data_IF_601469080770
#
_entry.id   IF_601469080770
#
_cell.length_a   1.000
_cell.length_b   1.000
_cell.length_c   1.000
_cell.angle_alpha   90.00
_cell.angle_beta   90.00
_cell.angle_gamma   90.00
#
_symmetry.space_group_name_H-M   'P 1'
#
loop_
_entity.id
_entity.type
_entity.pdbx_description
1 polymer ?
#
# COMPACT_ATOMS: atom_id res chain seq x y z
N UNK A 1 -16.94 -35.27 -27.31
CA UNK A 1 -15.74 -34.93 -26.56
C UNK A 1 -14.86 -34.29 -27.27
N UNK A 2 -15.40 -32.83 -26.90
CA UNK A 2 -14.27 -31.31 -27.94
C UNK A 2 -13.11 -31.60 -26.85
N UNK A 3 -12.74 -31.46 -28.34
CA UNK A 3 -10.83 -31.41 -28.02
C UNK A 3 -10.84 -29.82 -27.65
N UNK A 4 -10.62 -29.38 -26.35
CA UNK A 4 -10.19 -28.53 -25.59
C UNK A 4 -8.73 -27.83 -26.06
N UNK A 5 -8.47 -27.28 -26.74
CA UNK A 5 -7.09 -27.33 -27.63
C UNK A 5 -6.53 -26.21 -26.40
N UNK A 6 -6.10 -26.84 -25.68
CA UNK A 6 -5.30 -26.13 -24.21
C UNK A 6 -4.41 -25.26 -24.83
N UNK A 7 -4.29 -23.91 -24.85
CA UNK A 7 -3.48 -23.22 -25.17
C UNK A 7 -2.41 -23.17 -23.96
N UNK A 8 -1.28 -23.17 -25.05
CA UNK A 8 -0.32 -23.24 -24.34
C UNK A 8 0.98 -21.96 -24.29
N UNK A 9 1.11 -20.91 -22.98
CA UNK A 9 1.47 -19.81 -22.95
C UNK A 9 2.94 -20.36 -22.37
N UNK A 10 4.09 -19.69 -22.82
CA UNK A 10 5.27 -19.57 -21.82
C UNK A 10 4.84 -19.02 -20.55
N UNK A 11 4.44 -18.07 -20.50
CA UNK A 11 3.76 -17.51 -18.67
C UNK A 11 2.62 -17.15 -18.81
N UNK A 12 2.28 -17.52 -17.55
CA UNK A 12 0.94 -17.27 -17.05
C UNK A 12 0.96 -15.83 -15.70
N UNK A 13 0.56 -14.67 -16.07
CA UNK A 13 0.53 -13.86 -14.66
C UNK A 13 -1.07 -14.11 -14.34
N UNK A 14 -0.93 -14.06 -12.84
CA UNK A 14 -2.23 -14.35 -12.00
C UNK A 14 -2.33 -12.98 -11.13
N UNK A 15 -2.76 -12.08 -11.17
CA UNK A 15 -3.43 -10.69 -11.02
C UNK A 15 -2.97 -9.66 -11.85
N UNK A 16 -3.98 -8.87 -12.47
CA UNK A 16 -3.80 -8.28 -12.89
C UNK A 16 -3.50 -6.21 -12.48
N UNK A 17 -2.91 -6.23 -11.15
CA UNK A 17 -2.18 -5.29 -10.58
C UNK A 17 -1.02 -4.85 -10.93
N UNK A 18 -0.62 -3.44 -10.89
CA UNK A 18 0.46 -3.23 -11.36
C UNK A 18 1.97 -3.95 -11.41
N UNK A 19 1.81 -4.77 -10.54
CA UNK A 19 3.13 -5.79 -10.63
C UNK A 19 2.79 -6.75 -11.29
N UNK A 20 1.77 -7.36 -11.61
CA UNK A 20 1.62 -8.61 -12.62
C UNK A 20 1.24 -7.73 -14.39
N UNK A 21 0.67 -6.75 -14.27
CA UNK A 21 1.08 -5.69 -15.65
C UNK A 21 1.95 -5.56 -16.12
N UNK A 22 3.46 -5.28 -14.80
CA UNK A 22 4.18 -4.69 -15.14
C UNK A 22 4.99 -5.82 -15.61
N UNK A 23 4.87 -6.89 -14.79
CA UNK A 23 5.31 -8.38 -15.42
C UNK A 23 5.28 -8.91 -16.86
N UNK A 24 3.86 -8.70 -17.11
CA UNK A 24 3.07 -9.44 -18.73
C UNK A 24 4.09 -8.72 -19.51
N UNK A 25 3.74 -7.14 -19.34
CA UNK A 25 4.22 -6.25 -20.40
C UNK A 25 5.50 -6.31 -20.77
N UNK A 26 6.83 -6.54 -19.52
CA UNK A 26 7.80 -6.55 -19.80
C UNK A 26 7.64 -8.63 -20.57
N UNK A 27 7.48 -9.10 -20.39
CA UNK A 27 7.90 -10.29 -20.69
C UNK A 27 7.34 -10.42 -22.54
N UNK A 28 6.02 -9.72 -22.67
CA UNK A 28 5.68 -9.62 -24.04
C UNK A 28 6.54 -8.73 -25.01
N UNK A 29 6.97 -7.23 -24.19
CA UNK A 29 8.09 -6.58 -24.98
C UNK A 29 9.15 -7.49 -25.40
N UNK A 30 9.97 -8.34 -24.94
CA UNK A 30 10.56 -9.56 -25.24
C UNK A 30 9.90 -10.15 -25.87
N UNK A 31 9.35 -10.26 -26.21
CA UNK A 31 8.56 -11.54 -27.26
C UNK A 31 7.98 -12.26 -27.05
N UNK A 32 7.91 -12.98 -25.47
CA UNK A 32 7.49 -14.23 -25.22
C UNK A 32 5.47 -14.18 -24.97
N UNK A 33 5.22 -15.53 -24.77
CA UNK A 33 3.59 -15.42 -24.99
C UNK A 33 3.06 -15.29 -23.67
N UNK A 34 2.70 -14.54 -23.20
CA UNK A 34 2.04 -14.42 -21.84
C UNK A 34 0.27 -13.57 -22.12
N UNK A 35 0.02 -14.23 -20.47
CA UNK A 35 -1.49 -14.44 -20.58
C UNK A 35 -1.93 -13.68 -18.97
N UNK A 36 -2.57 -12.42 -18.85
CA UNK A 36 -2.93 -12.36 -17.60
C UNK A 36 -4.69 -12.64 -17.34
N UNK A 37 -4.22 -13.18 -16.21
CA UNK A 37 -6.13 -13.48 -15.56
C UNK A 37 -5.97 -12.79 -14.25
N UNK A 38 -7.07 -12.22 -14.23
CA UNK A 38 -7.51 -11.23 -12.90
C UNK A 38 -9.33 -11.76 -12.76
N UNK A 39 -9.27 -11.63 -11.63
CA UNK A 39 -10.23 -12.49 -10.90
C UNK A 39 -11.41 -11.05 -11.22
N UNK A 40 -11.08 -9.89 -10.99
CA UNK A 40 -12.40 -8.54 -11.60
C UNK A 40 -12.80 -8.31 -12.95
N UNK A 41 -13.71 -7.63 -13.17
CA UNK A 41 -13.85 -6.98 -14.18
C UNK A 41 -12.86 -5.63 -14.41
N UNK A 42 -11.93 -5.79 -14.34
CA UNK A 42 -11.46 -4.41 -14.24
C UNK A 42 -9.85 -4.41 -14.04
N UNK A 43 -8.80 -4.31 -14.75
CA UNK A 43 -7.32 -4.32 -13.99
C UNK A 43 -6.88 -3.35 -12.82
N UNK A 44 -6.04 -3.36 -12.34
CA UNK A 44 -5.04 -2.12 -11.43
C UNK A 44 -5.37 -2.16 -10.21
N UNK A 45 -5.76 -3.41 -9.54
CA UNK A 45 -5.79 -3.73 -8.56
C UNK A 45 -6.10 -2.79 -7.16
N UNK A 46 -4.88 -2.37 -6.39
CA UNK A 46 -5.34 -1.44 -5.69
C UNK A 46 -4.38 -0.07 -6.13
N UNK A 47 -4.64 0.15 -7.81
CA UNK A 47 -4.09 1.35 -8.67
C UNK A 47 -5.59 1.31 -9.31
N UNK A 48 -6.42 2.13 -8.40
CA UNK A 48 -7.84 2.40 -9.40
C UNK A 48 -8.43 3.88 -9.35
N UNK A 49 -9.33 4.40 -10.01
CA UNK A 49 -9.65 5.73 -9.89
C UNK A 49 -10.82 5.59 -10.77
N UNK A 50 -11.62 7.08 -10.51
CA UNK A 50 -12.94 7.38 -11.15
C UNK A 50 -13.11 9.39 -11.16
N UNK A 51 -13.74 9.23 -12.45
CA UNK A 51 -14.37 10.98 -12.37
C UNK A 51 -15.33 11.26 -10.95
N UNK A 52 -15.44 12.19 -10.47
CA UNK A 52 -16.46 12.88 -9.86
C UNK A 52 -17.13 13.95 -10.86
N UNK A 53 -18.54 14.12 -10.49
CA UNK A 53 -19.37 14.74 -11.73
C UNK A 53 -18.82 16.14 -12.11
N UNK A 54 -17.88 16.43 -10.73
CA UNK A 54 -17.51 17.63 -11.03
C UNK A 54 -16.05 17.97 -11.72
N UNK A 55 -16.07 16.51 -12.77
CA UNK A 55 -14.98 16.76 -13.46
C UNK A 55 -13.45 16.13 -12.93
N UNK A 56 -13.76 16.49 -11.65
CA UNK A 56 -12.06 16.34 -10.63
C UNK A 56 -12.04 14.18 -10.71
N UNK A 57 -11.07 13.65 -11.44
CA UNK A 57 -10.07 12.73 -10.87
C UNK A 57 -10.09 12.40 -9.44
N UNK A 58 -10.80 11.16 -8.69
CA UNK A 58 -9.87 10.76 -7.67
C UNK A 58 -9.57 9.44 -7.53
N UNK A 59 -8.80 9.44 -6.82
CA UNK A 59 -7.80 7.75 -7.27
C UNK A 59 -7.95 7.18 -5.61
N UNK A 60 -8.99 6.32 -5.79
CA UNK A 60 -9.80 5.44 -4.89
C UNK A 60 -8.76 4.44 -3.68
N UNK A 61 -7.52 4.05 -5.00
CA UNK A 61 -6.60 3.78 -3.85
C UNK A 61 -5.03 4.28 -3.27
N UNK A 62 -4.21 3.79 -4.33
CA UNK A 62 -2.81 4.77 -3.91
C UNK A 62 -2.99 5.99 -4.86
N UNK A 63 -2.20 7.10 -4.69
CA UNK A 63 -2.80 8.05 -5.14
C UNK A 63 -0.94 9.01 -5.63
N UNK A 64 -0.20 8.75 -4.24
CA UNK A 64 1.01 9.72 -4.40
C UNK A 64 2.53 9.05 -4.80
N UNK A 65 3.52 10.39 -5.25
CA UNK A 65 4.42 9.67 -5.36
C UNK A 65 5.78 10.91 -5.15
N UNK A 66 6.85 10.50 -4.75
CA UNK A 66 8.08 10.87 -4.17
C UNK A 66 8.87 10.78 -4.93
N UNK A 67 10.45 11.33 -4.35
CA UNK A 67 11.87 11.33 -4.33
C UNK A 67 12.25 10.05 -4.45
N UNK A 68 13.29 9.20 -5.17
CA UNK A 68 13.70 7.83 -4.87
C UNK A 68 12.16 6.60 -5.34
N UNK A 69 11.60 7.07 -5.89
CA UNK A 69 10.55 6.26 -6.54
C UNK A 69 10.80 5.72 -7.96
N UNK A 70 12.03 5.66 -8.41
CA UNK A 70 12.81 5.99 -9.68
C UNK A 70 11.81 4.82 -10.97
N UNK A 71 11.74 3.94 -10.48
CA UNK A 71 10.93 2.91 -11.66
C UNK A 71 9.73 3.61 -11.63
N UNK A 72 8.74 4.21 -10.84
CA UNK A 72 7.51 4.48 -10.85
C UNK A 72 7.84 5.78 -11.99
N UNK A 73 8.17 6.72 -10.99
CA UNK A 73 8.78 8.05 -11.79
C UNK A 73 8.97 7.81 -13.45
N UNK A 74 10.15 6.86 -13.81
CA UNK A 74 10.42 6.79 -15.28
C UNK A 74 8.90 5.89 -15.98
N UNK A 75 8.26 5.56 -15.15
CA UNK A 75 6.88 4.77 -15.83
C UNK A 75 6.01 5.95 -16.07
N UNK A 76 6.04 7.19 -15.05
CA UNK A 76 4.94 8.27 -15.73
C UNK A 76 6.03 8.58 -16.86
N UNK A 77 6.85 9.28 -17.02
CA UNK A 77 7.33 9.41 -17.48
C UNK A 77 7.85 9.18 -19.34
N UNK A 78 7.30 7.24 -19.60
CA UNK A 78 7.18 6.94 -20.70
C UNK A 78 5.98 6.89 -20.81
N UNK A 79 4.86 7.20 -20.02
CA UNK A 79 3.32 7.24 -20.28
C UNK A 79 3.27 8.75 -20.82
N UNK A 80 3.89 9.41 -20.74
CA UNK A 80 4.16 11.51 -20.51
C UNK A 80 2.69 11.74 -19.60
N UNK A 81 3.20 11.03 -18.16
CA UNK A 81 1.86 11.84 -17.32
C UNK A 81 2.65 12.72 -16.58
N UNK A 82 1.46 14.05 -16.09
CA UNK A 82 2.03 15.00 -15.45
C UNK A 82 1.62 14.71 -14.04
N UNK A 83 3.30 15.28 -13.24
CA UNK A 83 3.12 15.60 -11.61
C UNK A 83 2.95 17.04 -11.33
N UNK A 84 2.29 17.04 -10.18
CA UNK A 84 2.37 18.24 -9.54
C UNK A 84 2.98 17.80 -7.91
N UNK A 85 3.49 18.92 -7.25
CA UNK A 85 3.35 19.12 -5.71
C UNK A 85 2.28 19.00 -5.21
N UNK A 86 2.66 17.79 -3.90
CA UNK A 86 0.83 17.74 -3.17
C UNK A 86 0.97 19.41 -2.32
N UNK A 87 -0.20 19.74 -2.74
CA UNK A 87 -0.67 20.75 -1.60
C UNK A 87 -0.02 20.91 -0.15
N UNK A 88 0.57 21.98 0.19
CA UNK A 88 0.92 22.00 1.46
C UNK A 88 1.35 23.33 1.92
N UNK A 89 1.06 24.41 0.85
CA UNK A 89 1.02 25.67 1.10
C UNK A 89 -0.05 26.25 2.35
N UNK A 90 0.44 26.75 3.32
CA UNK A 90 0.24 27.07 4.85
C UNK A 90 -0.20 26.31 5.91
N UNK A 91 -0.75 26.60 7.31
CA UNK A 91 -0.52 25.71 8.10
C UNK A 91 -1.27 24.56 8.33
N UNK A 92 -0.17 23.21 8.70
CA UNK A 92 -0.91 22.33 9.40
C UNK A 92 -1.28 22.20 10.76
N UNK A 93 -2.38 21.43 10.65
CA UNK A 93 -3.58 20.87 11.79
C UNK A 93 -3.41 20.01 12.73
N UNK A 94 -2.44 20.06 14.20
CA UNK A 94 -2.45 18.82 15.00
C UNK A 94 -3.55 19.37 15.45
N UNK A 95 -4.49 18.10 15.85
CA UNK A 95 -5.40 18.01 17.11
C UNK A 95 -4.72 16.43 17.74
N UNK A 96 -4.53 16.70 19.15
CA UNK A 96 -3.85 15.95 19.90
C UNK A 96 -4.49 16.40 21.87
N UNK A 97 -5.58 15.22 21.83
CA UNK A 97 -6.17 15.02 23.50
C UNK A 97 -7.56 16.64 23.44
N UNK A 98 -8.05 16.59 22.49
CA UNK A 98 -9.05 17.61 22.44
C UNK A 98 -8.20 18.73 22.09
N UNK A 99 -6.98 19.42 22.25
CA UNK A 99 -6.23 20.88 22.50
C UNK A 99 -6.28 20.59 20.51
N UNK A 100 -6.04 21.39 20.26
CA UNK A 100 -6.19 21.75 18.04
C UNK A 100 -5.04 22.96 18.18
N UNK A 101 -3.72 22.63 17.48
CA UNK A 101 -2.57 23.30 17.19
C UNK A 101 -2.59 23.54 15.83
N UNK A 102 -2.18 25.00 15.13
CA UNK A 102 -1.71 25.00 13.88
C UNK A 102 0.00 25.66 14.01
N UNK A 103 0.33 25.06 13.13
CA UNK A 103 1.88 25.18 12.92
C UNK A 103 2.11 25.54 11.07
N UNK A 104 3.54 26.03 11.27
CA UNK A 104 4.33 26.39 9.82
C UNK A 104 5.26 24.88 9.62
N UNK A 105 4.82 23.93 8.99
CA UNK A 105 5.60 22.80 8.73
C UNK A 105 4.93 21.31 8.43
N UNK A 106 5.84 20.44 8.41
CA UNK A 106 5.09 19.15 7.46
C UNK A 106 5.14 18.37 8.62
N UNK A 107 4.55 17.48 8.82
CA UNK A 107 4.46 16.53 9.93
C UNK A 107 3.69 15.23 9.98
N UNK A 108 4.24 14.44 8.76
CA UNK A 108 3.92 13.16 8.54
C UNK A 108 4.66 12.20 8.90
N UNK A 109 5.17 11.77 10.33
CA UNK A 109 5.87 10.39 10.91
C UNK A 109 7.45 11.44 10.67
N UNK A 110 7.48 12.46 9.88
CA UNK A 110 9.03 13.19 9.67
C UNK A 110 8.63 14.33 10.29
N UNK A 111 9.47 15.20 11.23
CA UNK A 111 9.03 16.29 11.39
C UNK A 111 10.18 17.87 10.48
N UNK A 112 9.61 18.60 9.83
CA UNK A 112 10.00 19.29 9.40
C UNK A 112 9.20 20.61 9.38
N UNK A 113 10.16 21.80 9.94
CA UNK A 113 9.10 23.21 10.35
C UNK A 113 9.39 23.29 11.30
N UNK A 114 8.21 23.91 11.74
CA UNK A 114 7.65 24.77 13.28
C UNK A 114 7.21 23.29 13.81
N UNK A 115 7.93 23.61 15.02
CA UNK A 115 7.34 22.59 16.30
C UNK A 115 6.00 22.87 16.70
N UNK A 116 5.00 21.74 16.89
CA UNK A 116 3.81 22.09 17.07
C UNK A 116 3.67 22.97 18.54
N UNK A 117 3.02 23.57 18.88
CA UNK A 117 3.35 24.41 20.55
C UNK A 117 2.21 23.28 21.61
N UNK A 118 2.77 22.20 21.39
CA UNK A 118 2.37 20.49 22.08
C UNK A 118 3.87 21.29 23.52
N UNK A 119 3.32 20.64 24.53
CA UNK A 119 3.88 20.82 25.70
C UNK A 119 5.75 20.46 25.32
N UNK A 120 6.46 21.30 26.35
CA UNK A 120 7.68 21.08 25.49
C UNK A 120 8.54 19.36 25.79
N UNK A 121 8.12 18.55 27.15
CA UNK A 121 8.35 17.41 27.45
C UNK A 121 7.75 16.63 27.02
N UNK A 122 6.46 16.35 26.07
CA UNK A 122 6.22 15.66 25.49
C UNK A 122 6.60 15.33 23.99
N UNK A 123 7.00 17.15 22.93
CA UNK A 123 7.76 16.91 22.18
C UNK A 123 9.53 16.34 22.21
N UNK A 124 10.01 16.67 23.59
CA UNK A 124 11.16 15.95 23.63
C UNK A 124 11.43 14.48 23.90
N UNK A 125 10.17 13.68 24.44
CA UNK A 125 10.50 12.34 25.15
C UNK A 125 9.67 12.02 23.56
N UNK A 126 9.22 11.92 22.38
CA UNK A 126 8.83 11.87 21.05
C UNK A 126 9.98 11.95 20.27
N UNK A 127 11.29 13.48 20.58
CA UNK A 127 11.62 12.85 19.67
C UNK A 127 13.21 12.25 20.36
N UNK A 128 13.25 11.95 21.64
CA UNK A 128 14.57 11.70 22.38
C UNK A 128 14.33 10.38 22.15
N UNK A 129 12.98 9.28 21.86
CA UNK A 129 12.77 7.88 21.25
C UNK A 129 13.42 8.27 19.67
N UNK A 130 12.89 9.15 18.92
CA UNK A 130 12.77 8.78 17.60
C UNK A 130 14.32 8.70 17.34
N UNK A 131 15.38 9.51 17.91
CA UNK A 131 16.95 9.41 17.85
C UNK A 131 17.39 7.92 18.19
N UNK A 132 16.58 7.06 19.31
CA UNK A 132 16.69 5.75 19.79
C UNK A 132 16.26 4.85 18.90
N UNK A 133 15.31 5.34 18.26
CA UNK A 133 14.56 4.43 16.77
C UNK A 133 15.48 4.14 15.28
N UNK A 134 16.15 4.94 15.20
CA UNK A 134 17.22 5.67 13.91
C UNK A 134 18.12 4.82 14.26
N UNK A 135 18.66 4.42 15.54
CA UNK A 135 19.94 4.27 15.75
C UNK A 135 19.64 2.67 15.72
N UNK A 136 18.81 2.58 16.49
CA UNK A 136 18.47 0.87 16.22
C UNK A 136 18.40 0.64 15.10
N UNK A 137 17.65 1.26 14.11
CA UNK A 137 16.93 1.20 12.80
C UNK A 137 18.46 0.67 11.45
N UNK A 138 19.54 1.47 12.01
CA UNK A 138 20.55 1.40 11.71
C UNK A 138 21.37 0.48 11.95
N UNK A 139 21.25 -0.63 12.60
CA UNK A 139 21.91 -2.02 13.29
C UNK A 139 22.10 -3.06 11.99
N UNK A 140 20.43 -2.67 11.52
CA UNK A 140 20.11 -3.73 10.09
C UNK A 140 20.83 -3.58 8.79
N UNK A 141 21.42 -4.79 8.42
CA UNK A 141 21.79 -4.49 7.55
C UNK A 141 20.79 -4.46 6.29
N UNK A 142 21.06 -4.01 4.85
CA UNK A 142 20.37 -3.28 3.71
C UNK A 142 19.78 -4.64 3.28
N UNK A 143 18.75 -4.55 2.54
CA UNK A 143 17.80 -5.72 1.61
C UNK A 143 17.03 -6.27 2.96
N UNK A 144 16.65 -7.87 2.90
CA UNK A 144 15.39 -8.28 3.70
C UNK A 144 15.81 -8.26 5.17
N UNK A 145 15.61 -8.67 6.06
CA UNK A 145 15.76 -8.91 7.45
C UNK A 145 16.75 -10.80 7.41
N UNK A 146 17.59 -10.93 7.57
CA UNK A 146 18.23 -12.15 7.65
C UNK A 146 17.96 -13.24 9.35
N UNK A 147 17.35 -13.97 9.06
CA UNK A 147 17.49 -15.23 10.68
C UNK A 147 18.88 -14.88 11.49
N UNK A 148 18.97 -14.46 12.27
CA UNK A 148 19.98 -14.67 13.46
C UNK A 148 19.66 -14.45 14.50
N UNK A 149 20.55 -14.70 15.55
CA UNK A 149 20.18 -14.44 16.89
C UNK A 149 19.46 -13.04 17.22
N UNK A 150 20.25 -12.05 16.37
CA UNK A 150 19.88 -10.90 16.56
C UNK A 150 18.66 -10.05 16.10
N UNK A 151 18.31 -10.62 15.06
CA UNK A 151 17.24 -10.31 14.18
C UNK A 151 16.03 -10.87 14.87
N UNK A 152 15.84 -11.97 15.23
CA UNK A 152 14.87 -13.13 16.07
C UNK A 152 14.93 -12.69 17.28
N UNK A 153 15.66 -11.68 18.45
CA UNK A 153 15.21 -10.60 19.31
C UNK A 153 14.34 -9.58 18.99
N UNK A 154 14.71 -8.79 18.18
CA UNK A 154 14.09 -7.98 17.55
C UNK A 154 12.22 -8.40 17.13
N UNK A 155 12.61 -9.43 16.00
CA UNK A 155 11.11 -10.10 16.01
C UNK A 155 10.61 -10.72 16.83
N UNK A 156 11.08 -10.75 17.86
CA UNK A 156 10.32 -11.69 19.19
C UNK A 156 9.75 -10.31 19.82
N UNK A 157 9.50 -9.17 19.50
CA UNK A 157 9.15 -7.89 20.35
C UNK A 157 8.36 -7.11 19.47
N UNK A 158 6.97 -7.17 19.95
CA UNK A 158 6.25 -6.20 18.89
C UNK A 158 6.80 -4.69 19.53
N UNK A 159 5.93 -4.02 18.08
CA UNK A 159 6.25 -2.72 18.18
C UNK A 159 6.12 -1.74 19.42
N UNK A 160 4.50 -2.32 19.87
CA UNK A 160 4.33 -1.49 20.78
C UNK A 160 5.24 -1.57 22.59
N UNK A 161 5.86 -2.80 22.73
CA UNK A 161 6.84 -3.21 23.57
C UNK A 161 7.93 -2.01 23.50
N UNK A 162 8.31 -1.93 22.32
CA UNK A 162 9.07 -0.93 21.82
C UNK A 162 9.04 0.67 22.46
N UNK A 163 7.92 0.82 21.80
CA UNK A 163 7.38 2.02 22.41
C UNK A 163 6.94 2.57 23.73
N UNK A 164 6.64 1.36 24.26
CA UNK A 164 6.49 1.54 26.06
C UNK A 164 7.73 1.31 27.22
N UNK A 165 8.75 0.88 26.36
CA UNK A 165 10.22 0.88 27.06
C UNK A 165 10.86 1.98 26.78
N UNK A 166 10.12 2.77 25.66
CA UNK A 166 11.27 3.85 25.09
C UNK A 166 10.40 5.01 25.13
N UNK A 167 9.28 5.61 25.79
CA UNK A 167 8.47 6.92 25.52
C UNK A 167 7.56 6.64 26.89
N UNK A 168 7.43 8.13 27.69
CA UNK A 168 7.26 8.28 28.66
C UNK A 168 5.67 9.06 28.46
N UNK A 169 5.50 9.67 27.59
CA UNK A 169 4.12 10.74 27.43
C UNK A 169 3.53 10.30 26.45
N UNK A 170 2.40 10.65 26.73
CA UNK A 170 1.16 10.44 25.80
C UNK A 170 0.78 10.88 24.29
N UNK A 171 1.58 11.68 24.00
CA UNK A 171 1.64 11.73 23.05
C UNK A 171 3.27 11.03 22.30
N UNK A 172 4.42 10.87 22.87
CA UNK A 172 5.32 10.34 22.66
C UNK A 172 4.78 8.67 22.40
N UNK A 173 3.86 8.07 23.14
CA UNK A 173 3.50 7.15 22.67
C UNK A 173 2.27 7.34 21.27
N UNK A 174 1.37 7.97 21.31
CA UNK A 174 1.20 8.04 20.03
C UNK A 174 1.81 9.04 18.38
N UNK A 175 2.89 8.94 18.62
CA UNK A 175 3.61 9.44 17.83
C UNK A 175 3.94 8.42 17.03
N UNK A 176 4.72 7.36 17.02
CA UNK A 176 4.65 6.14 17.32
C UNK A 176 4.10 5.34 16.38
N UNK A 177 2.62 5.46 17.45
CA UNK A 177 1.57 4.22 17.21
C UNK A 177 0.82 4.97 15.84
N UNK A 178 0.93 6.75 15.65
CA UNK A 178 0.23 7.43 14.50
C UNK A 178 1.28 7.15 13.00
N UNK A 179 2.32 6.83 13.44
CA UNK A 179 3.84 6.24 12.38
C UNK A 179 3.05 4.92 11.75
N UNK A 180 3.29 3.84 12.58
CA UNK A 180 2.36 2.76 12.01
C UNK A 180 1.63 2.49 11.50
N UNK A 181 0.60 3.15 11.95
CA UNK A 181 -1.08 3.17 11.34
C UNK A 181 -1.50 4.07 10.12
N UNK A 182 -0.82 5.29 9.83
CA UNK A 182 -1.11 6.32 9.08
C UNK A 182 -0.50 6.30 7.54
N UNK A 183 1.05 6.24 8.23
CA UNK A 183 2.19 7.13 7.51
C UNK A 183 3.11 6.34 6.97
N UNK A 184 3.61 5.59 8.00
CA UNK A 184 5.13 4.87 7.94
C UNK A 184 5.23 3.28 8.35
N UNK A 185 6.54 2.73 8.64
CA UNK A 185 6.68 1.94 8.94
C UNK A 185 6.10 0.57 8.49
N UNK A 186 5.39 0.37 7.17
CA UNK A 186 4.84 -0.26 6.30
C UNK A 186 3.65 -0.93 7.01
N UNK A 187 3.12 0.33 7.52
CA UNK A 187 1.73 0.13 8.03
C UNK A 187 0.52 -0.48 6.72
N UNK A 188 -0.75 -0.31 7.08
CA UNK A 188 -1.09 0.24 8.43
C UNK A 188 -1.35 -1.09 9.47
N UNK A 189 -0.44 -1.25 10.40
CA UNK A 189 -0.74 -1.98 11.88
C UNK A 189 -1.37 -0.97 12.98
N UNK A 190 -1.87 -2.05 13.86
CA UNK A 190 -1.31 -1.31 15.38
C UNK A 190 -0.24 -1.93 16.12
N UNK A 191 0.59 -1.12 16.61
CA UNK A 191 1.64 -1.52 17.27
C UNK A 191 2.04 -2.64 18.16
N UNK A 192 0.97 -3.10 18.37
CA UNK A 192 0.57 -4.48 18.97
C UNK A 192 0.68 -5.81 18.33
N UNK A 193 0.18 -5.50 16.79
CA UNK A 193 -0.23 -6.49 15.95
C UNK A 193 1.53 -6.76 15.10
N UNK A 194 2.13 -5.65 14.83
CA UNK A 194 3.26 -5.90 14.30
C UNK A 194 5.14 -6.05 15.09
N UNK A 195 5.42 -6.61 14.44
CA UNK A 195 6.87 -7.06 14.75
C UNK A 195 8.02 -5.55 14.51
N UNK A 196 8.65 -5.74 15.52
CA UNK A 196 9.46 -4.35 16.22
C UNK A 196 10.83 -4.72 14.86
N UNK A 197 11.43 -5.36 14.26
CA UNK A 197 11.81 -5.76 12.93
C UNK A 197 11.63 -5.54 11.67
N UNK A 198 10.10 -5.54 11.32
CA UNK A 198 9.45 -5.38 10.84
C UNK A 198 9.47 -3.86 10.90
N UNK A 199 9.30 -2.82 11.48
CA UNK A 199 8.96 -1.36 11.40
C UNK A 199 10.48 -0.66 11.28
N UNK A 200 11.76 -1.43 12.10
CA UNK A 200 12.62 -1.18 11.59
C UNK A 200 13.48 -1.73 10.55
N UNK A 201 13.00 -2.30 9.96
CA UNK A 201 13.00 -2.75 8.25
C UNK A 201 12.88 -1.39 7.50
N UNK A 202 11.26 -1.36 7.75
CA UNK A 202 10.36 -0.60 6.98
C UNK A 202 11.02 0.59 7.07
N UNK A 203 11.39 1.10 8.42
CA UNK A 203 12.49 2.55 8.18
C UNK A 203 13.48 2.91 7.43
N UNK A 204 14.31 1.39 7.01
CA UNK A 204 15.17 1.70 6.00
C UNK A 204 15.27 1.71 5.12
N UNK A 205 13.64 0.74 4.47
CA UNK A 205 13.67 0.26 3.23
C UNK A 205 12.05 1.17 2.47
N UNK A 206 11.97 1.93 3.05
CA UNK A 206 10.63 3.07 2.60
C UNK A 206 10.53 4.23 4.11
N UNK A 207 11.82 5.36 4.04
CA UNK A 207 11.71 6.11 4.95
C UNK A 207 10.61 7.17 4.72
N UNK A 208 10.13 7.53 5.42
CA UNK A 208 9.22 8.63 5.14
C UNK A 208 9.99 10.48 5.14
N UNK A 209 11.32 10.12 5.81
CA UNK A 209 12.37 11.25 5.21
C UNK A 209 12.62 10.86 3.78
N UNK A 210 12.24 10.33 3.26
CA UNK A 210 12.48 10.30 1.84
C UNK A 210 11.03 11.19 0.56
N UNK A 211 10.15 11.46 1.42
CA UNK A 211 9.14 12.22 0.66
C UNK A 211 8.58 11.58 0.45
N UNK A 212 7.55 10.29 0.52
CA UNK A 212 6.87 9.53 -0.77
C UNK A 212 5.90 10.07 -1.17
N UNK A 213 5.04 11.50 -0.51
CA UNK A 213 4.18 11.96 -0.47
C UNK A 213 4.17 13.09 -1.06
N UNK A 214 5.45 13.53 -1.67
CA UNK A 214 6.13 14.81 -2.34
C UNK A 214 4.71 15.44 -3.71
N UNK A 215 4.56 14.21 -3.99
CA UNK A 215 3.87 15.10 -5.35
C UNK A 215 2.56 13.87 -6.11
N UNK A 216 1.67 14.66 -6.49
CA UNK A 216 0.03 13.96 -6.77
C UNK A 216 0.61 14.02 -8.65
N UNK A 217 -0.70 13.07 -9.09
CA UNK A 217 -0.73 12.77 -11.21
C UNK A 217 -1.83 13.78 -11.44
N UNK A 218 -1.74 14.29 -11.91
CA UNK A 218 -2.71 15.12 -12.96
C UNK A 218 -3.34 13.90 -13.61
N UNK A 219 -4.77 13.85 -13.29
CA UNK A 219 -5.65 12.98 -13.87
C UNK A 219 -5.91 11.51 -12.93
N UNK A 220 -4.95 11.46 -12.10
CA UNK A 220 -4.56 10.51 -11.19
C UNK A 220 -3.60 9.13 -11.39
N UNK A 221 -3.03 8.30 -10.56
CA UNK A 221 -2.72 7.09 -10.43
C UNK A 221 -3.66 6.24 -11.18
N UNK A 222 -4.60 5.97 -10.80
CA UNK A 222 -5.69 4.73 -11.52
C UNK A 222 -5.75 4.80 -13.07
N UNK A 223 -5.17 6.34 -13.95
CA UNK A 223 -5.16 5.83 -15.36
C UNK A 223 -4.05 5.15 -15.85
N UNK A 224 -3.17 4.47 -15.30
CA UNK A 224 -1.31 3.72 -15.70
C UNK A 224 -1.90 2.27 -15.82
N UNK A 225 -2.97 1.56 -15.23
CA UNK A 225 -3.47 -0.01 -15.29
C UNK A 225 -3.62 -0.04 -16.93
N UNK A 226 -4.93 1.27 -17.73
CA UNK A 226 -5.56 1.16 -19.13
C UNK A 226 -4.41 1.43 -20.03
N UNK A 227 -3.66 1.93 -19.69
CA UNK A 227 -2.19 2.62 -20.36
C UNK A 227 -1.62 1.41 -20.85
N UNK A 228 -0.65 0.53 -19.63
CA UNK A 228 -0.25 -0.77 -19.77
C UNK A 228 -1.25 -2.00 -20.36
N UNK A 229 -2.48 -1.83 -20.16
CA UNK A 229 -3.17 -2.89 -20.64
C UNK A 229 -3.69 -2.67 -21.86
N UNK A 230 -3.50 -1.50 -22.58
CA UNK A 230 -3.77 -1.32 -24.22
C UNK A 230 -2.31 -1.86 -25.09
N UNK A 231 -1.27 -1.88 -23.94
CA UNK A 231 -0.03 -2.96 -24.65
C UNK A 231 -0.73 -4.08 -24.91
N UNK A 232 -1.12 -4.91 -24.18
CA UNK A 232 -1.18 -6.49 -23.61
C UNK A 232 -2.20 -6.44 -25.07
N UNK A 233 -3.17 -5.90 -25.11
CA UNK A 233 -4.39 -5.92 -25.69
C UNK A 233 -5.22 -7.23 -25.22
N UNK A 234 -5.43 -8.54 -26.47
CA UNK A 234 -6.17 -9.67 -25.98
C UNK A 234 -5.44 -10.15 -24.88
N UNK A 235 -4.23 -10.05 -24.28
CA UNK A 235 -3.62 -10.70 -23.39
C UNK A 235 -3.86 -10.92 -21.94
N UNK A 236 -5.46 -10.19 -21.98
CA UNK A 236 -5.57 -10.43 -20.74
C UNK A 236 -7.21 -10.79 -20.34
N UNK A 237 -7.44 -11.39 -19.63
CA UNK A 237 -8.58 -12.69 -19.55
C UNK A 237 -9.08 -11.54 -17.77
N UNK A 238 -10.35 -10.78 -17.82
CA UNK A 238 -11.08 -10.24 -16.94
C UNK A 238 -12.10 -10.99 -16.32
N UNK A 239 -12.40 -10.71 -15.06
CA UNK A 239 -13.74 -11.47 -14.83
C UNK A 239 -13.63 -13.20 -14.22
N UNK A 240 -12.08 -13.72 -14.55
CA UNK A 240 -11.73 -14.84 -14.22
C UNK A 240 -10.72 -15.25 -12.90
N UNK A 241 -12.02 -15.80 -11.72
CA UNK A 241 -10.94 -16.01 -10.84
C UNK A 241 -9.95 -17.38 -10.86
N UNK A 242 -8.76 -17.73 -10.64
CA UNK A 242 -8.26 -18.91 -10.51
C UNK A 242 -8.29 -19.53 -9.36
N UNK A 243 -8.50 -20.58 -9.03
CA UNK A 243 -8.95 -21.54 -7.79
C UNK A 243 -8.01 -22.85 -7.97
N UNK A 244 -7.01 -23.21 -8.35
CA UNK A 244 -6.44 -24.14 -8.54
C UNK A 244 -5.11 -24.12 -9.40
N UNK A 245 -4.09 -24.48 -8.52
CA UNK A 245 -2.80 -24.39 -9.58
C UNK A 245 -1.98 -25.89 -9.61
N UNK A 246 -1.71 -26.74 -10.64
CA UNK A 246 -1.32 -28.21 -10.83
C UNK A 246 -0.12 -27.31 -11.16
N UNK A 247 0.76 -28.50 -10.38
CA UNK A 247 2.16 -28.19 -10.84
C UNK A 247 2.94 -29.19 -11.16
N UNK A 248 4.18 -29.48 -11.40
CA UNK A 248 5.70 -29.83 -12.12
C UNK A 248 6.55 -29.63 -13.00
N UNK A 249 7.84 -30.41 -12.93
CA UNK A 249 8.70 -30.17 -13.23
C UNK A 249 8.92 -29.67 -15.03
N UNK A 250 7.45 -30.02 -15.87
CA UNK A 250 7.39 -29.58 -17.12
C UNK A 250 6.73 -28.27 -16.84
N UNK A 251 5.76 -27.71 -16.21
CA UNK A 251 4.93 -26.22 -16.07
C UNK A 251 4.29 -26.23 -15.16
N UNK A 252 3.15 -25.12 -15.67
CA UNK A 252 1.84 -25.31 -14.61
C UNK A 252 0.43 -25.12 -15.46
N UNK A 253 -0.37 -25.92 -14.87
CA UNK A 253 -2.10 -26.46 -15.00
C UNK A 253 -2.72 -25.22 -14.20
N UNK A 254 -3.64 -23.81 -15.08
CA UNK A 254 -4.24 -23.40 -13.89
C UNK A 254 -5.44 -23.39 -14.26
N UNK A 255 -6.17 -23.91 -13.16
CA UNK A 255 -7.68 -23.75 -13.14
C UNK A 255 -7.94 -22.20 -13.02
N UNK A 256 -9.36 -21.94 -13.77
CA UNK A 256 -10.34 -20.72 -13.21
C UNK A 256 -11.45 -21.57 -13.15
N UNK A 257 -12.69 -20.18 -12.65
CA UNK A 257 -14.07 -20.54 -12.46
C UNK A 257 -14.73 -20.60 -14.26
N UNK A 258 -14.01 -20.65 -15.12
CA UNK A 258 -14.45 -20.47 -16.33
C UNK A 258 -13.48 -21.60 -17.60
N UNK A 259 -12.37 -21.92 -17.14
CA UNK A 259 -11.20 -22.44 -17.78
C UNK A 259 -10.29 -23.05 -17.43
N UNK A 260 -9.77 -23.69 -18.39
CA UNK A 260 -8.13 -24.34 -17.98
C UNK A 260 -6.94 -24.17 -18.56
N UNK A 261 -6.14 -23.54 -18.09
CA UNK A 261 -4.61 -23.09 -19.06
C UNK A 261 -3.62 -23.81 -18.94
N UNK A 262 -2.47 -23.71 -19.65
CA UNK A 262 -1.66 -24.21 -19.18
C UNK A 262 -0.30 -23.26 -19.77
N UNK A 263 1.15 -23.70 -18.62
CA UNK A 263 1.95 -22.83 -19.24
C UNK A 263 3.51 -23.49 -18.54
N UNK A 264 4.64 -23.07 -19.36
CA UNK A 264 5.59 -23.05 -18.55
C UNK A 264 5.76 -22.56 -17.22
N UNK A 265 5.71 -21.47 -17.02
CA UNK A 265 6.15 -20.57 -15.72
C UNK A 265 4.62 -20.08 -15.43
N UNK A 266 4.53 -19.50 -14.06
CA UNK A 266 3.27 -19.03 -14.12
C UNK A 266 4.34 -18.22 -12.32
N UNK A 267 3.29 -16.63 -13.05
CA UNK A 267 4.12 -15.23 -12.32
C UNK A 267 2.53 -15.32 -11.16
N UNK A 268 2.50 -15.15 -10.12
CA UNK A 268 1.30 -14.87 -8.80
C UNK A 268 1.49 -13.40 -8.46
N UNK A 269 0.98 -12.94 -8.70
CA UNK A 269 1.15 -11.15 -8.69
C UNK A 269 -0.16 -10.30 -7.88
N UNK A 270 0.41 -10.90 -6.39
CA UNK A 270 -0.64 -10.50 -5.63
C UNK A 270 -0.25 -10.86 -4.32
N UNK A 271 -1.32 -10.20 -2.89
CA UNK A 271 -0.83 -10.39 -1.51
C UNK A 271 -0.81 -11.72 -0.65
N UNK A 272 0.56 -11.91 -0.15
CA UNK A 272 0.68 -13.30 0.46
C UNK A 272 -0.58 -14.08 0.91
N UNK A 273 -1.52 -13.26 1.78
CA UNK A 273 -2.56 -13.97 1.78
C UNK A 273 -3.81 -14.29 0.76
N UNK A 274 -4.17 -13.44 -0.10
CA UNK A 274 -4.54 -14.36 -1.27
C UNK A 274 -3.62 -15.02 -1.97
N UNK A 275 -2.66 -15.06 -2.25
CA UNK A 275 -2.10 -15.97 -2.69
C UNK A 275 -2.06 -17.49 -2.05
N UNK A 276 -2.06 -17.69 -0.54
CA UNK A 276 -2.89 -18.77 0.07
C UNK A 276 -4.37 -19.36 -0.05
N UNK A 277 -4.99 -18.61 -0.89
CA UNK A 277 -6.39 -19.15 -1.35
C UNK A 277 -6.40 -19.74 -2.69
N UNK A 278 -5.41 -19.90 -3.25
CA UNK A 278 -5.41 -21.15 -4.63
C UNK A 278 -5.35 -21.75 -3.76
N UNK A 279 -5.82 -23.24 -4.65
CA UNK A 279 -5.27 -24.92 -3.88
C UNK A 279 -4.22 -24.96 -5.17
N UNK A 280 -3.28 -25.57 -4.23
CA UNK A 280 -1.77 -25.84 -5.02
C UNK A 280 -1.75 -27.16 -4.92
N UNK A 281 -1.52 -27.90 -6.02
CA UNK A 281 -1.50 -29.13 -6.30
C UNK A 281 0.08 -29.72 -7.30
N UNK A 282 0.93 -30.15 -6.36
CA UNK A 282 1.09 -30.81 -5.33
C UNK A 282 1.55 -29.27 -4.59
N UNK A 283 0.84 -29.88 -2.70
CA UNK A 283 0.77 -28.59 -2.05
C UNK A 283 2.02 -27.82 -1.91
N UNK A 284 2.14 -26.47 -1.48
CA UNK A 284 3.57 -25.90 -1.25
C UNK A 284 4.23 -26.41 -0.33
N UNK A 285 5.11 -25.82 -0.15
CA UNK A 285 6.69 -26.02 0.94
C UNK A 285 5.81 -25.59 1.99
N UNK A 286 6.22 -26.03 3.47
CA UNK A 286 5.44 -26.04 4.40
C UNK A 286 5.99 -24.25 5.18
N UNK A 287 7.15 -24.02 4.16
CA UNK A 287 7.37 -22.80 4.42
C UNK A 287 6.73 -21.59 4.16
N UNK A 288 6.20 -21.66 3.03
CA UNK A 288 5.33 -20.65 2.25
C UNK A 288 3.65 -20.70 2.73
N UNK A 289 3.44 -22.24 2.49
CA UNK A 289 1.73 -22.10 3.26
C UNK A 289 1.52 -21.73 4.81
N UNK A 290 2.78 -21.75 5.22
CA UNK A 290 2.72 -20.99 6.53
C UNK A 290 2.64 -19.57 6.51
N UNK A 291 3.56 -18.89 5.69
CA UNK A 291 3.76 -17.27 5.14
C UNK A 291 2.40 -16.96 4.97
N UNK A 292 1.76 -17.51 3.70
CA UNK A 292 0.54 -16.90 3.75
C UNK A 292 -0.69 -16.88 4.42
N UNK A 293 -1.17 -17.60 5.65
CA UNK A 293 -1.17 -17.62 6.51
C UNK A 293 -0.98 -16.43 7.74
N UNK A 294 0.20 -16.11 7.53
CA UNK A 294 0.42 -15.04 8.27
C UNK A 294 1.00 -13.98 8.51
N UNK A 295 0.78 -13.55 7.42
CA UNK A 295 0.73 -12.01 6.82
C UNK A 295 -0.28 -11.35 6.25
N UNK A 296 -0.95 -10.97 7.45
CA UNK A 296 -2.24 -10.19 7.34
C UNK A 296 -1.85 -8.50 6.20
N UNK A 297 -2.89 -8.32 6.25
CA UNK A 297 -3.27 -7.37 5.61
C UNK A 297 -3.35 -6.02 6.57
N UNK A 298 -2.76 -5.05 6.59
CA UNK A 298 -3.72 -3.91 7.06
C UNK A 298 -5.39 -3.45 6.68
N UNK A 299 -5.32 -3.08 8.05
CA UNK A 299 -7.06 -2.85 7.83
C UNK A 299 -6.71 -0.65 7.69
N UNK A 300 -7.47 -0.40 6.53
CA UNK A 300 -7.65 0.99 6.53
C UNK A 300 -9.08 0.92 5.03
N UNK A 301 -10.25 2.18 5.59
CA UNK A 301 -10.77 2.58 4.44
C UNK A 301 -10.01 4.15 4.28
N UNK A 302 -10.28 4.31 2.74
CA UNK A 302 -9.99 5.58 2.37
C UNK A 302 -11.55 6.45 2.23
N UNK A 303 -11.04 7.70 2.90
CA UNK A 303 -12.36 8.55 2.62
C UNK A 303 -12.07 9.43 1.84
N UNK A 304 -12.42 9.88 0.44
CA UNK A 304 -11.97 11.02 -0.15
C UNK A 304 -13.49 11.92 -0.07
N UNK A 305 -13.23 13.26 0.06
CA UNK A 305 -14.22 14.08 0.96
C UNK A 305 -13.91 15.28 -0.31
N UNK A 306 -15.02 15.63 -1.37
CA UNK A 306 -15.21 16.63 -2.26
C UNK A 306 -16.31 17.87 -1.57
N UNK A 307 -15.17 19.17 -2.27
CA UNK A 307 -16.11 20.18 -1.88
C UNK A 307 -15.82 21.19 -3.21
N UNK A 308 -16.89 22.55 -3.39
CA UNK A 308 -16.83 22.93 -4.74
C UNK A 308 -15.22 23.53 -4.48
N UNK A 309 -14.80 24.04 -3.38
CA UNK A 309 -13.56 25.34 -3.83
C UNK A 309 -12.96 24.15 -2.44
N UNK A 310 -11.88 24.32 -2.23
CA UNK A 310 -10.68 24.02 -1.15
C UNK A 310 -10.66 25.20 -0.02
N UNK A 311 -11.76 24.83 0.41
CA UNK A 311 -12.38 26.36 1.47
C UNK A 311 -11.01 26.49 2.68
N UNK A 312 -10.76 24.95 3.24
CA UNK A 312 -9.41 25.64 4.09
C UNK A 312 -8.20 26.52 3.55
N UNK A 313 -8.33 26.25 2.53
CA UNK A 313 -7.27 27.07 1.87
C UNK A 313 -7.27 29.13 1.89
N UNK A 314 -8.51 29.76 2.47
CA UNK A 314 -9.09 30.84 2.85
C UNK A 314 -8.66 30.83 4.10
N UNK A 315 -8.92 30.01 5.27
CA UNK A 315 -8.48 30.35 6.34
C UNK A 315 -6.80 30.09 6.67
N UNK A 316 -6.13 29.62 5.38
CA UNK A 316 -4.38 30.02 5.42
C UNK A 316 -3.85 28.64 5.85
N UNK A 317 -5.20 27.39 6.09
CA UNK A 317 -4.31 25.56 5.84
C UNK A 317 -4.56 25.06 4.71
N UNK A 318 -3.10 24.39 5.07
CA UNK A 318 -2.43 23.27 3.91
C UNK A 318 -3.86 22.47 3.74
N UNK A 319 -4.21 21.89 4.51
CA UNK A 319 -5.25 20.90 3.81
C UNK A 319 -4.17 19.50 4.78
N UNK A 320 -3.41 19.56 5.20
CA UNK A 320 -2.87 18.67 6.30
C UNK A 320 -2.92 18.39 7.72
N UNK A 321 -3.52 17.31 8.04
CA UNK A 321 -3.97 17.72 9.22
C UNK A 321 -3.91 16.33 9.54
N UNK A 322 -2.96 16.14 11.24
CA UNK A 322 -2.99 14.48 12.07
C UNK A 322 -3.45 15.10 13.30
N UNK A 323 -3.68 13.75 13.52
CA UNK A 323 -4.46 13.90 15.11
C UNK A 323 -4.74 12.20 15.94
N UNK A 324 -5.37 12.98 17.29
CA UNK A 324 -6.10 11.22 17.90
C UNK A 324 -7.38 11.76 18.07
N UNK A 325 -7.80 12.07 16.87
CA UNK A 325 -9.45 12.31 16.93
C UNK A 325 -9.93 10.53 16.74
N UNK A 326 -11.17 10.80 17.49
CA UNK A 326 -12.03 9.62 17.77
C UNK A 326 -12.13 8.25 16.23
N UNK A 327 -11.92 9.03 15.07
CA UNK A 327 -12.18 8.35 13.67
C UNK A 327 -10.71 8.55 12.72
N UNK A 328 -10.43 9.71 12.84
CA UNK A 328 -9.06 9.91 11.80
C UNK A 328 -8.02 10.67 12.49
N UNK A 329 -6.91 10.05 12.28
CA UNK A 329 -5.56 10.37 12.18
C UNK A 329 -4.95 11.45 11.21
N UNK A 330 -4.99 11.16 9.81
CA UNK A 330 -4.39 12.03 8.57
C UNK A 330 -5.32 12.41 7.94
N UNK A 331 -5.16 13.58 7.60
CA UNK A 331 -5.81 14.16 6.51
C UNK A 331 -4.64 14.50 5.51
N UNK A 332 -4.98 14.51 3.92
CA UNK A 332 -4.11 15.40 3.55
C UNK A 332 -5.06 15.85 2.19
N UNK A 333 -4.75 17.27 1.75
CA UNK A 333 -5.34 17.74 0.31
C UNK A 333 -4.83 16.82 -1.21
N UNK A 334 -5.75 16.87 -1.58
CA UNK A 334 -5.81 15.79 -2.59
C UNK A 334 -6.33 16.94 -4.01
N UNK A 335 -6.46 18.08 -4.15
CA UNK A 335 -6.93 18.94 -4.89
C UNK A 335 -6.10 18.72 -5.87
N UNK A 336 -6.55 18.58 -7.85
CA UNK A 336 -5.68 19.13 -8.55
C UNK A 336 -6.02 20.63 -8.73
N UNK A 337 -4.75 21.16 -8.74
CA UNK A 337 -5.06 23.06 -9.42
C UNK A 337 -5.69 22.90 -10.24
N UNK A 338 -6.07 21.96 -11.17
CA UNK A 338 -6.22 22.54 -12.78
C UNK A 338 -7.74 22.56 -12.42
N UNK A 339 -8.61 21.54 -11.85
CA UNK A 339 -9.85 21.81 -11.87
C UNK A 339 -10.65 22.77 -10.81
N UNK A 340 -9.87 23.35 -9.43
CA UNK A 340 -10.17 24.32 -8.62
C UNK A 340 -11.42 23.39 -7.55
N UNK A 341 -11.65 22.22 -7.35
CA UNK A 341 -12.76 21.29 -6.88
C UNK A 341 -11.57 21.33 -5.50
N UNK A 342 -11.98 21.28 -4.18
CA UNK A 342 -11.73 20.85 -3.06
C UNK A 342 -11.78 19.27 -2.79
N UNK A 343 -10.30 18.41 -2.58
CA UNK A 343 -11.04 17.23 -2.21
C UNK A 343 -9.51 17.13 -1.19
N UNK A 344 -10.15 16.52 0.23
CA UNK A 344 -9.48 15.92 1.24
C UNK A 344 -9.67 14.27 0.86
N UNK A 345 -8.29 13.75 0.53
CA UNK A 345 -7.87 12.26 1.42
C UNK A 345 -7.96 12.20 3.07
N UNK A 346 -8.82 11.38 3.39
CA UNK A 346 -8.15 11.08 4.19
C UNK A 346 -8.45 9.46 5.02
N UNK A 347 -8.24 8.63 6.53
CA UNK A 347 -8.07 7.30 6.42
C UNK A 347 -8.91 6.93 7.92
N UNK A 348 -9.52 5.96 7.94
CA UNK A 348 -9.88 4.97 8.94
C UNK A 348 -9.21 4.05 9.05
N UNK A 349 -7.92 3.70 9.94
CA UNK A 349 -6.82 2.62 9.94
C UNK A 349 -7.21 1.91 11.18
N UNK A 350 -6.80 0.85 11.20
CA UNK A 350 -6.38 0.03 12.64
C UNK A 350 -7.71 -0.58 13.52
N UNK A 351 -7.66 -0.38 14.36
CA UNK A 351 -8.70 -0.45 15.49
C UNK A 351 -9.89 0.81 15.50
N UNK A 352 -10.12 1.50 15.13
CA UNK A 352 -10.46 2.64 14.68
C UNK A 352 -11.57 2.10 13.23
N UNK A 353 -11.42 1.55 12.20
CA UNK A 353 -11.35 0.78 10.82
C UNK A 353 -12.53 -0.59 11.63
N UNK A 354 -11.91 -0.64 12.71
CA UNK A 354 -13.34 -2.43 13.10
C UNK A 354 -14.33 -1.46 13.73
N UNK A 355 -14.19 -0.62 14.44
CA UNK A 355 -15.51 -0.06 15.00
C UNK A 355 -16.22 0.88 14.31
N UNK A 356 -15.64 1.53 13.07
CA UNK A 356 -16.00 2.25 12.00
C UNK A 356 -17.25 1.52 10.92
N UNK A 357 -16.73 0.28 10.69
CA UNK A 357 -17.23 -0.51 9.75
C UNK A 357 -18.23 -1.17 10.49
N UNK A 358 -18.34 -1.61 11.75
CA UNK A 358 -19.59 -1.96 12.06
C UNK A 358 -20.95 -0.57 12.46
N UNK A 359 -20.53 0.54 12.30
CA UNK A 359 -21.94 1.26 11.98
C UNK A 359 -22.57 1.53 10.73
N UNK A 360 -23.84 2.08 10.75
CA UNK A 360 -24.39 2.17 9.59
C UNK A 360 -23.79 3.45 8.60
N UNK A 361 -23.95 3.35 7.41
CA UNK A 361 -23.41 4.30 6.35
C UNK A 361 -23.70 5.77 6.74
N UNK A 362 -24.78 5.95 6.94
CA UNK A 362 -25.05 7.55 7.66
C UNK A 362 -24.21 7.34 8.96
N UNK A 363 -23.92 7.22 9.81
CA UNK A 363 -23.45 6.73 11.41
C UNK A 363 -21.51 7.23 10.63
N UNK A 364 -21.24 6.52 9.65
CA UNK A 364 -20.18 6.23 9.11
C UNK A 364 -19.45 7.89 8.61
N UNK A 365 -20.35 8.23 7.85
CA UNK A 365 -19.97 9.53 7.22
C UNK A 365 -20.36 10.45 8.31
N UNK A 366 -21.23 10.30 9.15
CA UNK A 366 -21.03 11.76 10.41
C UNK A 366 -19.88 11.51 11.72
N UNK A 367 -19.63 10.47 11.96
CA UNK A 367 -18.01 10.11 12.43
C UNK A 367 -16.89 11.04 11.65
N UNK A 368 -16.60 10.60 10.58
CA UNK A 368 -15.95 11.22 9.51
C UNK A 368 -16.11 12.22 8.96
N UNK A 369 -17.12 13.21 8.94
CA UNK A 369 -17.11 14.88 9.24
C UNK A 369 -17.00 15.15 10.08
N UNK A 370 -17.53 15.03 11.38
CA UNK A 370 -17.50 15.50 13.09
C UNK A 370 -16.04 15.85 13.00
N UNK A 371 -15.15 14.53 12.63
CA UNK A 371 -13.13 14.43 12.60
C UNK A 371 -12.82 15.80 12.05
N UNK A 372 -13.61 15.62 10.76
CA UNK A 372 -12.92 16.79 9.81
C UNK A 372 -13.42 18.52 10.02
N UNK A 373 -14.35 18.40 10.97
CA UNK A 373 -14.83 19.40 11.39
C UNK A 373 -14.00 20.05 12.49
N UNK A 374 -13.42 19.50 13.13
CA UNK A 374 -12.54 19.73 14.33
C UNK A 374 -10.93 19.86 13.72
N UNK A 375 -10.61 19.45 12.70
CA UNK A 375 -9.36 19.74 11.97
C UNK A 375 -9.58 21.16 11.22
N UNK A 376 -10.69 21.41 10.33
CA UNK A 376 -10.72 22.57 9.01
C UNK A 376 -12.13 23.01 9.39
N UNK A 377 -12.82 23.27 10.43
CA UNK A 377 -14.01 23.74 10.77
C UNK A 377 -15.56 23.53 9.94
N UNK A 378 -16.44 24.40 10.42
CA UNK A 378 -18.03 23.46 10.11
C UNK A 378 -17.66 23.65 8.68
N UNK A 379 -17.55 24.25 7.76
CA UNK A 379 -17.78 24.09 6.28
C UNK A 379 -17.58 22.62 5.82
N UNK A 380 -16.50 22.14 6.44
CA UNK A 380 -15.79 20.61 6.71
C UNK A 380 -17.56 19.24 6.53
N UNK A 381 -18.87 20.11 7.22
CA UNK A 381 -19.95 19.12 7.31
C UNK A 381 -20.60 18.91 6.09
N UNK A 382 -20.32 20.06 4.98
CA UNK A 382 -21.59 19.95 3.99
C UNK A 382 -20.49 20.00 2.41
N UNK A 383 -19.75 18.35 2.31
CA UNK A 383 -19.22 18.15 1.08
C UNK A 383 -20.44 17.94 -0.20
N UNK A 384 -19.71 18.19 -1.59
CA UNK A 384 -20.55 17.86 -2.51
C UNK A 384 -20.68 16.19 -2.77
N UNK A 385 -19.39 15.62 -2.14
CA UNK A 385 -19.31 14.15 -2.55
C UNK A 385 -18.70 13.84 -1.56
N UNK A 386 -19.12 12.62 -1.32
CA UNK A 386 -18.06 11.65 0.24
C UNK A 386 -18.10 10.24 -0.49
N UNK A 387 -17.07 10.01 -0.45
CA UNK A 387 -16.59 8.67 -1.20
C UNK A 387 -15.79 7.75 -0.16
N UNK A 388 -16.33 6.31 -0.15
CA UNK A 388 -15.91 5.40 0.70
C UNK A 388 -15.21 4.65 -0.09
N UNK A 389 -13.94 3.95 0.46
CA UNK A 389 -13.27 2.48 -0.19
C UNK A 389 -12.74 1.87 0.86
N UNK A 390 -13.63 1.15 0.90
CA UNK A 390 -13.45 -0.28 2.00
C UNK A 390 -12.55 -1.15 1.65
N UNK A 391 -11.41 -1.29 1.82
CA UNK A 391 -10.22 -2.28 1.60
C UNK A 391 -10.43 -3.35 1.93
N UNK A 392 -10.50 -3.60 3.26
CA UNK A 392 -10.60 -4.72 4.12
C UNK A 392 -11.84 -5.82 3.73
N UNK A 393 -13.05 -4.96 3.20
CA UNK A 393 -14.67 -5.62 2.46
C UNK A 393 -14.01 -6.10 1.22
N UNK A 394 -13.27 -5.93 0.17
CA UNK A 394 -13.03 -6.27 -0.88
C UNK A 394 -12.57 -7.54 -1.16
N UNK A 395 -12.95 -8.52 -1.43
CA UNK A 395 -12.84 -10.22 -1.34
C UNK A 395 -10.71 -10.28 -1.98
N UNK A 396 -10.88 -9.16 -2.99
CA UNK A 396 -10.00 -9.46 -3.70
C UNK A 396 -8.68 -9.03 -3.76
N UNK A 397 -8.82 -8.23 -2.57
CA UNK A 397 -7.47 -7.16 -1.86
C UNK A 397 -7.23 -7.67 -0.24
N UNK A 398 -8.67 -7.59 0.28
CA UNK A 398 -8.36 -8.02 1.82
C UNK A 398 -7.43 -6.90 2.76
N UNK A 399 -7.55 -6.12 2.21
CA UNK A 399 -6.94 -4.46 2.95
C UNK A 399 -5.87 -3.58 2.26
N UNK A 400 -4.89 -2.89 2.91
CA UNK A 400 -5.04 -1.82 2.42
C UNK A 400 -3.78 -0.81 3.59
N UNK A 401 -2.58 -0.07 3.04
CA UNK A 401 -2.15 0.08 1.73
C UNK A 401 -1.18 -1.18 1.87
N UNK A 402 -0.50 -1.78 2.76
CA UNK A 402 0.30 -2.57 2.48
C UNK A 402 0.10 -4.31 3.71
N UNK A 403 0.65 -5.13 3.35
CA UNK A 403 0.80 -6.12 3.96
C UNK A 403 1.89 -5.89 5.67
N UNK A 404 1.99 -6.43 6.76
CA UNK A 404 2.70 -6.18 7.68
C UNK A 404 2.65 -7.71 7.92
N UNK A 405 4.04 -7.92 9.14
CA UNK A 405 4.41 -9.21 9.65
C UNK A 405 4.54 -8.77 11.17
N UNK A 406 3.63 -9.87 11.73
CA UNK A 406 3.77 -10.06 12.66
C UNK A 406 4.96 -10.25 13.33
N UNK A 407 5.21 -10.35 14.91
CA UNK A 407 5.72 -11.09 15.88
C UNK A 407 6.58 -12.31 15.63
N UNK A 408 7.72 -12.52 15.05
CA UNK A 408 8.85 -13.64 14.52
C UNK A 408 8.07 -14.40 13.34
N UNK A 409 7.58 -13.72 12.61
CA UNK A 409 6.69 -14.32 10.90
C UNK A 409 8.45 -14.14 10.01
N UNK A 410 8.95 -12.40 10.15
CA UNK A 410 10.21 -12.67 9.51
C UNK A 410 11.40 -13.84 9.51
N UNK A 411 12.11 -14.22 11.02
CA UNK A 411 12.80 -14.85 11.33
C UNK A 411 12.38 -16.19 11.32
N UNK A 412 10.91 -16.98 10.99
CA UNK A 412 10.51 -17.95 10.61
C UNK A 412 10.15 -18.17 9.27
N UNK A 413 9.94 -17.27 8.43
CA UNK A 413 9.07 -17.53 7.41
C UNK A 413 9.21 -16.54 5.59
N UNK A 414 10.27 -15.09 6.64
CA UNK A 414 10.36 -14.44 5.70
C UNK A 414 11.40 -14.89 4.13
N UNK A 415 12.27 -15.50 4.20
CA UNK A 415 12.88 -16.16 2.68
C UNK A 415 11.75 -16.67 1.80
N UNK A 416 10.92 -17.34 2.46
CA UNK A 416 9.98 -18.13 1.57
C UNK A 416 8.68 -16.95 0.99
N UNK A 417 8.53 -15.81 1.51
CA UNK A 417 8.33 -14.25 0.45
C UNK A 417 8.71 -14.09 -0.83
N UNK A 418 9.93 -14.72 -1.30
CA UNK A 418 9.97 -14.44 -2.48
C UNK A 418 10.96 -15.82 -3.07
N UNK A 419 11.14 -16.92 -2.87
CA UNK A 419 11.58 -18.07 -3.05
C UNK A 419 10.58 -18.61 -3.96
N UNK A 420 10.65 -18.82 -5.49
CA UNK A 420 10.03 -19.68 -6.00
C UNK A 420 9.86 -21.20 -5.63
N UNK A 421 8.76 -21.76 -6.17
CA UNK A 421 8.20 -23.37 -6.11
C UNK A 421 7.97 -23.47 -7.44
N UNK A 422 9.40 -24.28 -7.85
CA UNK A 422 9.11 -24.90 -8.99
C UNK A 422 8.88 -23.94 -10.25
N UNK A 423 7.70 -24.34 -10.84
CA UNK A 423 7.70 -23.58 -12.09
C UNK A 423 6.83 -21.57 -12.03
N UNK A 424 6.50 -21.82 -10.31
CA UNK A 424 6.16 -20.68 -9.62
C UNK A 424 6.91 -19.30 -9.36
N UNK A 425 6.40 -18.65 -9.46
CA UNK A 425 7.20 -17.53 -9.57
C UNK A 425 6.61 -16.39 -8.74
N UNK A 426 6.88 -15.69 -7.97
CA UNK A 426 6.14 -14.44 -6.97
C UNK A 426 6.48 -13.05 -7.48
N UNK A 427 5.30 -12.13 -8.03
CA UNK A 427 5.70 -10.26 -8.12
C UNK A 427 4.20 -10.04 -7.24
N UNK A 428 4.73 -8.71 -6.59
CA UNK A 428 3.51 -8.08 -5.88
C UNK A 428 4.70 -7.39 -4.65
N UNK A 429 4.02 -5.85 -4.48
CA UNK A 429 4.67 -4.92 -3.54
C UNK A 429 5.22 -5.43 -2.38
N UNK A 430 4.69 -5.97 -1.58
CA UNK A 430 4.63 -6.63 -0.51
C UNK A 430 6.00 -7.85 -0.15
N UNK A 431 6.55 -7.89 -1.24
CA UNK A 431 8.05 -8.61 -1.91
C UNK A 431 9.25 -7.96 -2.28
N UNK A 432 8.96 -6.57 -1.77
CA UNK A 432 10.03 -5.75 -2.24
C UNK A 432 11.05 -5.31 -1.01
N UNK A 433 12.14 -5.20 -1.64
CA UNK A 433 13.31 -5.09 -0.90
C UNK A 433 13.42 -3.36 -0.92
N UNK A 434 12.59 -2.74 -1.83
CA UNK A 434 12.65 -0.84 -1.68
C UNK A 434 11.17 -0.54 -1.82
N UNK A 435 10.24 0.20 -0.79
CA UNK A 435 9.31 0.55 -1.31
C UNK A 435 8.14 -0.19 -1.18
N UNK A 436 8.35 -1.36 -0.37
CA UNK A 436 7.10 -2.73 -0.35
C UNK A 436 6.05 -1.89 0.15
N UNK A 437 4.49 -2.12 -0.85
CA UNK A 437 3.72 -1.58 -0.04
C UNK A 437 3.45 -0.35 -1.22
N UNK A 438 4.05 0.11 -1.55
CA UNK A 438 4.40 1.36 -3.02
C UNK A 438 3.93 0.58 -4.48
N UNK A 439 3.99 1.88 -4.93
CA UNK A 439 4.05 1.31 -7.00
C UNK A 439 5.39 1.10 -7.29
N UNK A 440 5.84 1.43 -6.36
CA UNK A 440 7.85 1.54 -6.53
C UNK A 440 8.27 0.01 -6.56
N UNK A 441 7.64 -0.43 -5.55
CA UNK A 441 7.90 -2.00 -5.06
C UNK A 441 7.07 -3.09 -5.67
N UNK A 442 5.76 -2.32 -6.46
CA UNK A 442 4.86 -3.30 -7.09
C UNK A 442 5.58 -3.39 -8.31
N UNK A 443 6.47 -2.34 -9.31
CA UNK A 443 7.64 -2.75 -10.56
C UNK A 443 8.42 -2.93 -10.45
N UNK A 444 9.35 -2.82 -9.36
CA UNK A 444 10.82 -3.42 -9.09
C UNK A 444 10.15 -5.19 -8.63
N UNK A 445 9.26 -5.46 -8.55
CA UNK A 445 8.91 -7.01 -8.06
C UNK A 445 8.46 -7.73 -9.51
N UNK A 446 7.60 -7.06 -10.31
CA UNK A 446 7.16 -7.21 -11.52
C UNK A 446 8.00 -7.42 -12.25
N UNK A 447 8.91 -6.28 -12.43
CA UNK A 447 10.35 -6.51 -13.12
C UNK A 447 11.19 -7.42 -13.20
N UNK A 448 11.56 -7.68 -11.62
CA UNK A 448 12.04 -9.17 -11.11
C UNK A 448 11.86 -10.22 -11.85
N UNK A 449 10.83 -10.44 -11.76
CA UNK A 449 9.88 -11.68 -12.02
C UNK A 449 9.76 -12.06 -13.40
N UNK A 450 9.62 -10.89 -14.69
CA UNK A 450 9.44 -11.45 -15.53
C UNK A 450 11.18 -11.12 -16.37
N UNK A 451 12.06 -11.14 -15.40
CA UNK A 451 13.66 -10.97 -15.90
C UNK A 451 13.87 -12.37 -15.69
N UNK A 452 13.64 -13.17 -14.12
CA UNK A 452 13.60 -14.11 -13.84
C UNK A 452 13.39 -15.46 -14.91
N UNK A 453 12.29 -15.02 -15.54
CA UNK A 453 11.22 -16.25 -16.70
C UNK A 453 11.85 -15.85 -17.66
N UNK A 454 12.39 -14.71 -18.13
CA UNK A 454 12.43 -14.61 -19.21
C UNK A 454 13.91 -15.26 -20.00
N UNK A 455 14.71 -15.17 -18.35
CA UNK A 455 16.23 -15.80 -18.34
C UNK A 455 16.18 -17.87 -18.06
N UNK A 456 14.53 -18.33 -17.49
CA UNK A 456 15.23 -19.64 -17.70
C UNK A 456 14.27 -19.87 -19.05
N UNK A 457 13.72 -19.29 -19.50
CA UNK A 457 13.07 -19.36 -20.82
C UNK A 457 14.12 -19.73 -22.23
N UNK A 458 15.05 -19.04 -22.21
CA UNK A 458 16.83 -19.19 -23.18
C UNK A 458 17.41 -20.07 -22.66
N UNK A 459 17.36 -20.46 -21.40
CA UNK A 459 18.19 -21.87 -20.76
C UNK A 459 17.84 -23.40 -21.26
N UNK A 460 15.97 -22.73 -21.87
CA UNK A 460 15.47 -24.20 -22.13
C UNK A 460 15.17 -24.26 -23.59
#
# INVERSE_FOLDING_TARGET
MANLQLTSYECIVIGAGLAGLIAARNLQRQGHQVLVIEARNRYGGRMSGEYLPSGQWIDRGGQWVGPTQERFLALLDEYKIRRFPSPNEGKTVLVFNNKRYEFNGFFQGFHEGEVPDIGAAEWQDAMSAWARFQELAKTLPSGYPQSNDYTKKLDSKTFAQWIEENTTTDFGQWYFAYMVRAVGFLGPAEPLQVSLLHVLWGQNCAAQAEHPEAELIHGGAGQIPDKIAAELGERIRLGEPVVRLNYDSAGVTIETTQNTFTAKFAIIAMPPHLAGRIIYNPPLPPQREQLTQRVPMGCCAKILISYEQPFWRKQGLAGVAQGNCQWLELCADSSDPETGVGVIATFVVGDRYIRWRSMSSPARRAAVLSDLAIYFGQEALFPISYDEVDWPGDPWTGGAYSAFMPPGVWTSFGEALFTPVGPIHWAGTEMADRWPGFFEGAIRTGEAAADQIALLLREK
#
